data_IF_965832686193
#
_entry.id   IF_965832686193
#
_cell.length_a   1.000
_cell.length_b   1.000
_cell.length_c   1.000
_cell.angle_alpha   90.00
_cell.angle_beta   90.00
_cell.angle_gamma   90.00
#
_symmetry.space_group_name_H-M   'P 1'
#
loop_
_entity.id
_entity.type
_entity.pdbx_description
1 polymer ?
#
# COMPACT_ATOMS: atom_id res chain seq x y z
N UNK A 1 -6.71 33.61 19.88
CA UNK A 1 -7.28 32.69 19.09
C UNK A 1 -6.04 31.57 18.76
N UNK A 2 -5.91 30.43 19.09
CA UNK A 2 -5.07 29.66 18.95
C UNK A 2 -5.66 28.71 17.46
N UNK A 3 -4.47 29.43 16.58
CA UNK A 3 -4.83 28.38 15.07
C UNK A 3 -4.51 26.94 15.36
N UNK A 4 -5.44 26.52 14.78
CA UNK A 4 -5.64 24.32 14.85
C UNK A 4 -5.08 24.44 13.26
N UNK A 5 -4.06 24.15 13.53
CA UNK A 5 -2.92 23.39 12.53
C UNK A 5 -3.57 22.09 12.09
N UNK A 6 -4.89 22.43 10.88
CA UNK A 6 -5.02 20.53 10.79
C UNK A 6 -3.70 20.28 9.84
N UNK A 7 -3.27 19.20 9.72
CA UNK A 7 -1.74 19.20 9.31
C UNK A 7 -2.31 17.89 7.88
N UNK A 8 -3.37 18.65 7.07
CA UNK A 8 -3.68 18.25 5.80
C UNK A 8 -2.59 17.56 4.70
N UNK A 9 -1.75 18.78 5.11
CA UNK A 9 -0.42 18.37 3.97
C UNK A 9 0.04 16.51 4.51
N UNK A 10 0.40 16.44 5.95
CA UNK A 10 0.51 15.38 7.06
C UNK A 10 -0.67 13.80 5.84
N UNK A 11 -1.53 14.36 5.69
CA UNK A 11 -2.80 13.06 4.74
C UNK A 11 -1.86 12.60 3.71
N UNK A 12 -2.22 13.84 2.45
CA UNK A 12 -1.31 13.67 1.77
C UNK A 12 -0.05 13.27 1.57
N UNK A 13 0.87 13.34 2.45
CA UNK A 13 2.10 12.93 2.72
C UNK A 13 2.28 11.21 2.90
N UNK A 14 0.63 10.92 3.91
CA UNK A 14 0.78 9.29 3.91
C UNK A 14 -0.07 8.82 3.29
N UNK A 15 -0.84 9.37 1.76
CA UNK A 15 -1.14 8.61 0.76
C UNK A 15 -0.23 7.95 -0.07
N UNK A 16 0.75 9.24 -0.18
CA UNK A 16 2.16 9.12 -1.02
C UNK A 16 2.81 7.78 -0.42
N UNK A 17 3.20 7.90 1.05
CA UNK A 17 4.13 6.84 1.65
C UNK A 17 3.38 5.65 1.30
N UNK A 18 2.02 5.39 1.18
CA UNK A 18 1.46 4.20 1.16
C UNK A 18 1.56 3.76 -0.04
N UNK A 19 1.64 4.41 -0.95
CA UNK A 19 1.72 4.09 -2.80
C UNK A 19 3.55 3.50 -2.79
N UNK A 20 4.43 4.12 -1.79
CA UNK A 20 5.75 3.80 -1.68
C UNK A 20 6.31 2.50 -1.13
N UNK A 21 5.65 2.54 -0.15
CA UNK A 21 5.34 1.22 0.41
C UNK A 21 4.78 -0.04 -0.21
N UNK A 22 4.24 -0.06 -0.90
CA UNK A 22 3.45 -1.20 -2.33
C UNK A 22 4.63 -0.93 -3.03
N UNK A 23 5.37 -0.27 -3.33
CA UNK A 23 5.79 -0.29 -4.33
C UNK A 23 7.20 -1.23 -4.11
N UNK A 24 7.71 -0.97 -2.72
CA UNK A 24 8.66 -1.60 -1.87
C UNK A 24 8.81 -2.93 -1.46
N UNK A 25 7.26 -3.52 -1.38
CA UNK A 25 6.36 -4.64 -0.99
C UNK A 25 6.87 -5.38 -2.55
N UNK A 26 6.32 -5.18 -3.83
CA UNK A 26 6.36 -5.55 -4.60
C UNK A 26 8.06 -6.40 -5.54
N UNK A 27 9.01 -5.33 -4.73
CA UNK A 27 10.83 -5.36 -5.18
C UNK A 27 10.51 -6.71 -4.28
N UNK A 28 10.29 -6.28 -2.73
CA UNK A 28 10.43 -7.77 -1.71
C UNK A 28 9.91 -8.65 -2.38
N UNK A 29 8.57 -9.14 -3.06
CA UNK A 29 8.06 -10.49 -3.23
C UNK A 29 8.94 -11.14 -4.50
N UNK A 30 9.33 -10.31 -5.20
CA UNK A 30 10.05 -10.19 -6.46
C UNK A 30 11.38 -11.12 -6.10
N UNK A 31 11.74 -10.57 -4.77
CA UNK A 31 13.31 -11.18 -4.34
C UNK A 31 12.95 -12.33 -3.74
N UNK A 32 11.85 -12.59 -3.05
CA UNK A 32 10.89 -14.12 -2.44
C UNK A 32 11.31 -14.71 -3.22
N UNK A 33 10.68 -14.33 -4.61
CA UNK A 33 10.17 -15.31 -5.61
C UNK A 33 11.71 -15.94 -6.26
N UNK A 34 12.37 -15.23 -6.55
CA UNK A 34 13.99 -15.63 -7.51
C UNK A 34 14.29 -16.89 -5.71
N UNK A 35 14.62 -16.09 -4.60
CA UNK A 35 15.05 -17.09 -3.72
C UNK A 35 14.44 -18.30 -3.80
N UNK A 36 12.88 -18.52 -3.77
CA UNK A 36 12.29 -19.73 -4.13
C UNK A 36 12.43 -20.24 -4.61
N UNK A 37 12.45 -19.93 -6.11
CA UNK A 37 13.39 -20.38 -7.07
C UNK A 37 14.40 -21.57 -6.93
N UNK A 38 15.56 -20.43 -6.62
CA UNK A 38 17.00 -21.15 -6.33
C UNK A 38 17.07 -22.14 -5.11
N UNK A 39 16.10 -22.21 -4.51
CA UNK A 39 15.72 -23.26 -3.36
C UNK A 39 14.93 -24.44 -3.51
N UNK A 40 14.25 -24.07 -4.72
CA UNK A 40 12.89 -24.93 -5.45
C UNK A 40 13.30 -26.51 -4.85
N UNK A 41 14.56 -27.26 -5.07
CA UNK A 41 14.66 -28.66 -4.56
C UNK A 41 14.49 -28.44 -2.78
N UNK A 42 14.23 -28.11 -2.45
CA UNK A 42 13.45 -28.35 -0.73
C UNK A 42 12.35 -28.82 -0.80
N UNK A 43 11.92 -28.54 -1.32
CA UNK A 43 10.37 -28.85 -1.79
C UNK A 43 10.00 -30.10 -2.97
N UNK A 44 11.31 -30.33 -3.38
CA UNK A 44 11.34 -31.67 -4.69
C UNK A 44 11.17 -31.11 -6.04
N UNK A 45 12.06 -29.97 -5.84
CA UNK A 45 11.74 -28.89 -7.07
C UNK A 45 10.79 -27.90 -7.67
N UNK A 46 11.33 -27.35 -9.04
CA UNK A 46 10.09 -26.16 -9.29
C UNK A 46 9.12 -26.45 -10.21
N UNK A 47 8.95 -28.10 -9.94
CA UNK A 47 7.65 -28.95 -10.58
C UNK A 47 6.54 -29.60 -9.83
N UNK A 48 6.90 -29.29 -8.40
CA UNK A 48 6.75 -29.86 -7.37
C UNK A 48 5.55 -29.41 -7.11
N UNK A 49 4.51 -30.50 -6.46
CA UNK A 49 2.83 -29.52 -5.67
C UNK A 49 2.91 -28.52 -4.22
N UNK A 50 4.51 -29.16 -3.85
CA UNK A 50 4.15 -28.62 -2.66
C UNK A 50 5.27 -27.02 -3.42
N UNK A 51 5.94 -26.90 -3.95
CA UNK A 51 6.37 -25.94 -4.13
C UNK A 51 5.60 -24.37 -5.26
N UNK A 52 4.69 -25.61 -6.31
CA UNK A 52 3.71 -24.68 -6.45
C UNK A 52 3.15 -24.05 -5.65
N UNK A 53 1.96 -24.44 -4.53
CA UNK A 53 1.47 -24.26 -3.60
C UNK A 53 1.47 -23.46 -2.84
N UNK A 54 3.59 -23.57 -2.94
CA UNK A 54 3.93 -21.89 -2.12
C UNK A 54 3.65 -21.07 -2.47
N UNK A 55 4.14 -20.78 -4.08
CA UNK A 55 4.63 -19.63 -4.89
C UNK A 55 2.97 -18.60 -5.38
N UNK A 56 2.19 -20.25 -5.25
CA UNK A 56 0.56 -19.57 -5.30
C UNK A 56 -0.39 -19.00 -4.26
N UNK A 57 -0.21 -19.06 -3.46
CA UNK A 57 -0.44 -18.61 -2.11
C UNK A 57 0.38 -16.87 -1.70
N UNK A 58 1.75 -17.30 -1.99
CA UNK A 58 2.70 -15.99 -1.91
C UNK A 58 1.74 -15.24 -2.64
N UNK A 59 1.67 -15.64 -4.23
CA UNK A 59 1.34 -14.58 -5.02
C UNK A 59 -0.16 -14.15 -5.32
N UNK A 60 -0.70 -15.01 -4.28
CA UNK A 60 -2.42 -14.42 -3.96
C UNK A 60 -2.53 -13.58 -2.76
N UNK A 61 -1.37 -13.80 -1.86
CA UNK A 61 -1.40 -12.97 -0.63
C UNK A 61 -0.68 -11.51 -0.99
N UNK A 62 0.35 -11.28 -1.82
CA UNK A 62 0.95 -10.17 -2.09
C UNK A 62 -0.45 -9.67 -3.44
N UNK A 63 -0.97 -9.94 -4.08
CA UNK A 63 -1.82 -9.53 -5.34
C UNK A 63 -2.98 -8.44 -4.26
N UNK A 64 -3.36 -9.20 -3.36
CA UNK A 64 -4.21 -8.80 -2.46
C UNK A 64 -3.61 -7.74 -1.36
N UNK A 65 -2.64 -7.54 -1.06
CA UNK A 65 -2.13 -6.11 -0.74
C UNK A 65 -2.08 -5.13 -1.48
N UNK A 66 -1.46 -5.86 -2.69
CA UNK A 66 -1.54 -4.35 -3.35
C UNK A 66 -2.63 -3.62 -3.53
N UNK A 67 -3.48 -4.62 -4.15
CA UNK A 67 -4.89 -3.61 -4.47
C UNK A 67 -5.14 -3.18 -3.28
N UNK A 68 -5.45 -3.37 -1.76
CA UNK A 68 -5.74 -3.12 -0.48
C UNK A 68 -4.70 -1.32 -0.56
N UNK A 69 -3.37 -1.36 -0.82
CA UNK A 69 -2.88 -0.65 -0.36
C UNK A 69 -2.91 0.39 -1.73
N UNK A 70 -3.15 0.17 -2.54
CA UNK A 70 -3.53 0.98 -3.67
C UNK A 70 -5.29 2.11 -3.63
N UNK A 71 -5.80 1.02 -3.24
CA UNK A 71 -6.98 1.51 -2.31
C UNK A 71 -7.07 2.34 -1.49
N UNK A 72 -6.47 2.05 -0.63
CA UNK A 72 -6.29 2.88 0.69
C UNK A 72 -5.39 4.26 0.29
N UNK A 73 -4.61 4.40 -0.54
CA UNK A 73 -3.69 5.78 -1.08
C UNK A 73 -4.68 6.40 -1.64
N UNK A 74 -5.77 5.76 -2.56
CA UNK A 74 -6.58 7.09 -2.86
C UNK A 74 -7.53 7.13 -2.03
N UNK A 75 -8.53 6.69 -1.14
CA UNK A 75 -9.31 7.08 0.06
C UNK A 75 -8.55 7.67 0.84
N UNK A 76 -7.49 7.65 1.36
CA UNK A 76 -6.44 8.61 2.26
C UNK A 76 -6.11 10.10 1.56
N UNK A 77 -6.06 9.98 0.05
CA UNK A 77 -6.00 11.43 -0.78
C UNK A 77 -7.62 11.84 -0.96
N UNK A 78 -8.72 11.25 -1.08
CA UNK A 78 -9.60 11.61 -1.19
C UNK A 78 -10.39 12.05 0.38
N UNK A 79 -10.02 11.53 1.36
CA UNK A 79 -10.17 12.58 2.36
C UNK A 79 -9.56 13.50 3.14
N UNK A 80 -7.95 13.93 2.39
CA UNK A 80 -7.44 14.78 2.55
C UNK A 80 -7.85 15.78 1.66
N UNK A 81 -8.36 15.52 0.02
CA UNK A 81 -8.91 16.68 -0.41
C UNK A 81 -10.26 17.02 0.57
N UNK A 82 -11.49 16.44 0.57
CA UNK A 82 -12.41 16.85 0.87
C UNK A 82 -12.36 17.29 2.70
N UNK A 83 -11.71 17.48 3.55
CA UNK A 83 -11.32 17.74 4.67
C UNK A 83 -10.54 19.33 4.33
N UNK A 84 -9.64 19.39 3.50
CA UNK A 84 -8.88 20.76 3.54
C UNK A 84 -10.20 21.41 2.51
N UNK A 85 -11.44 21.14 1.50
CA UNK A 85 -12.32 21.90 0.83
C UNK A 85 -13.47 21.94 2.00
N UNK A 86 -13.54 21.39 2.90
CA UNK A 86 -14.40 21.60 3.94
C UNK A 86 -13.76 22.49 5.14
N UNK A 87 -12.95 22.56 5.47
CA UNK A 87 -12.26 23.55 6.59
C UNK A 87 -12.05 24.70 5.35
N UNK A 88 -11.97 25.12 3.98
CA UNK A 88 -12.00 26.61 3.76
C UNK A 88 -13.51 26.78 3.78
N UNK A 89 -14.43 26.02 3.60
CA UNK A 89 -15.49 26.78 3.39
C UNK A 89 -16.11 26.78 4.77
N UNK A 90 -15.43 26.17 6.13
CA UNK A 90 -15.98 26.57 7.25
C UNK A 90 -15.09 28.32 7.11
N UNK A 91 -14.10 28.09 7.21
CA UNK A 91 -13.15 29.79 7.16
C UNK A 91 -13.91 30.67 6.51
N UNK A 92 -13.99 30.39 5.23
CA UNK A 92 -15.12 31.56 4.40
C UNK A 92 -16.24 32.06 4.90
N UNK A 93 -17.42 31.19 5.96
CA UNK A 93 -18.23 31.53 6.82
C UNK A 93 -18.67 32.01 7.88
N UNK A 94 -17.10 31.94 8.42
CA UNK A 94 -17.04 33.15 9.41
C UNK A 94 -15.97 34.17 9.34
N UNK A 95 -15.70 34.39 8.14
CA UNK A 95 -14.99 35.72 7.64
C UNK A 95 -15.42 36.89 7.47
#
# INVERSE_FOLDING_TARGET
MQLINYQFADIEAHGGTIRAQAASLEAKHQAIVRDAVAAADFWGGAGSAGYTAFVTDLGRNFQLIYEQAFAHGQKVQAAGSNMAGTDSAVGSSWA
#
